data_IF_920411971660
#
_entry.id   IF_920411971660
#
_cell.length_a   1.000
_cell.length_b   1.000
_cell.length_c   1.000
_cell.angle_alpha   90.00
_cell.angle_beta   90.00
_cell.angle_gamma   90.00
#
_symmetry.space_group_name_H-M   'P 1'
#
loop_
_entity.id
_entity.type
_entity.pdbx_description
1 polymer ?
#
# COMPACT_ATOMS: atom_id res chain seq x y z
N UNK A 1 -43.62 22.94 -18.28
CA UNK A 1 -43.55 22.91 -17.13
C UNK A 1 -43.26 21.76 -16.52
N UNK A 2 -41.90 21.55 -16.84
CA UNK A 2 -41.08 20.29 -16.89
C UNK A 2 -39.31 20.46 -17.09
N UNK A 3 -39.54 21.82 -16.69
CA UNK A 3 -37.71 22.53 -16.62
C UNK A 3 -37.17 22.19 -14.88
N UNK A 4 -38.31 22.45 -13.77
CA UNK A 4 -37.74 22.35 -12.97
C UNK A 4 -36.99 21.09 -12.13
N UNK A 5 -37.71 19.65 -12.66
CA UNK A 5 -37.56 19.02 -11.96
C UNK A 5 -35.99 17.99 -12.62
N UNK A 6 -35.51 18.66 -13.14
CA UNK A 6 -34.05 18.59 -14.34
C UNK A 6 -33.15 18.90 -13.66
N UNK A 7 -33.35 20.64 -13.12
CA UNK A 7 -32.18 21.26 -11.93
C UNK A 7 -32.29 21.08 -10.97
N UNK A 8 -33.04 20.43 -10.51
CA UNK A 8 -33.43 19.60 -8.77
C UNK A 8 -32.69 18.56 -9.22
N UNK A 9 -32.62 17.45 -10.07
CA UNK A 9 -31.69 16.28 -10.28
C UNK A 9 -30.55 16.55 -10.35
N UNK A 10 -30.00 17.76 -11.39
CA UNK A 10 -28.10 18.12 -10.95
C UNK A 10 -27.97 18.91 -9.84
N UNK A 11 -28.77 19.01 -9.10
CA UNK A 11 -28.10 19.65 -7.92
C UNK A 11 -28.10 18.41 -6.58
N UNK A 12 -29.01 18.09 -6.72
CA UNK A 12 -29.06 16.62 -5.39
C UNK A 12 -27.98 15.77 -6.33
N UNK A 13 -27.35 15.09 -7.19
CA UNK A 13 -26.33 14.43 -8.01
C UNK A 13 -24.79 15.39 -7.56
N UNK A 14 -24.70 16.43 -6.82
CA UNK A 14 -23.50 16.92 -6.50
C UNK A 14 -23.32 17.10 -4.92
N UNK A 15 -23.85 16.22 -4.66
CA UNK A 15 -23.24 15.26 -2.73
C UNK A 15 -22.68 13.99 -3.20
N UNK A 16 -22.95 13.25 -4.46
CA UNK A 16 -22.48 12.15 -4.97
C UNK A 16 -21.02 11.39 -4.71
N UNK A 17 -20.04 12.64 -4.37
CA UNK A 17 -19.45 12.02 -3.06
C UNK A 17 -17.88 12.63 -2.88
N UNK A 18 -17.29 13.33 -1.86
CA UNK A 18 -16.41 14.45 -1.09
C UNK A 18 -15.37 13.38 -1.00
N UNK A 19 -13.89 13.23 -2.00
CA UNK A 19 -12.88 12.56 -1.75
C UNK A 19 -12.40 13.66 -0.72
N UNK A 20 -12.25 14.61 -0.48
CA UNK A 20 -11.35 15.74 0.38
C UNK A 20 -11.88 15.49 1.95
N UNK A 21 -13.66 15.26 2.39
CA UNK A 21 -13.98 15.14 3.61
C UNK A 21 -13.66 13.55 3.98
N UNK A 22 -13.35 12.28 2.92
CA UNK A 22 -13.22 10.96 2.95
C UNK A 22 -12.26 11.08 3.41
N UNK A 23 -10.97 11.45 2.55
CA UNK A 23 -9.34 11.16 3.04
C UNK A 23 -9.21 11.78 4.24
N UNK A 24 -10.08 13.41 4.76
CA UNK A 24 -9.66 14.23 6.34
C UNK A 24 -9.96 13.14 7.05
N UNK A 25 -10.94 12.19 6.98
CA UNK A 25 -11.63 11.48 8.20
C UNK A 25 -10.68 9.48 8.91
N UNK A 26 -9.98 9.33 7.51
CA UNK A 26 -8.78 8.75 7.64
C UNK A 26 -7.74 9.06 8.47
N UNK A 27 -7.43 7.91 9.66
CA UNK A 27 -6.72 8.14 10.97
C UNK A 27 -6.04 6.81 11.11
N UNK A 28 -4.93 7.02 11.29
CA UNK A 28 -3.81 5.54 11.98
C UNK A 28 -4.58 5.15 13.26
N UNK A 29 -4.95 4.02 12.90
CA UNK A 29 -5.32 3.13 14.32
C UNK A 29 -4.59 1.96 14.61
N UNK A 30 -4.04 1.58 13.80
CA UNK A 30 -3.01 0.47 14.18
C UNK A 30 -1.62 0.76 12.80
N UNK A 31 -0.52 0.26 13.97
CA UNK A 31 0.86 -0.42 13.44
C UNK A 31 1.40 -1.85 13.88
N UNK A 32 1.36 -2.29 13.20
CA UNK A 32 1.93 -3.89 12.90
C UNK A 32 3.47 -4.36 12.54
N UNK A 33 4.04 -5.00 13.26
CA UNK A 33 4.71 -5.37 12.94
C UNK A 33 5.12 -7.10 12.48
N UNK A 34 5.03 -7.49 11.13
CA UNK A 34 4.75 -8.65 10.63
C UNK A 34 6.66 -9.39 10.13
N UNK A 35 7.15 -9.88 11.10
CA UNK A 35 8.34 -10.93 11.27
C UNK A 35 7.83 -12.05 10.30
N UNK A 36 8.91 -12.53 9.50
CA UNK A 36 9.01 -13.98 9.29
C UNK A 36 10.93 -13.76 8.56
N UNK A 37 10.94 -15.02 9.42
CA UNK A 37 12.58 -15.10 9.36
C UNK A 37 13.66 -13.94 9.36
N UNK A 38 13.87 -13.72 8.33
CA UNK A 38 14.74 -12.31 8.45
C UNK A 38 14.22 -11.58 7.33
N UNK A 39 12.70 -11.31 7.38
CA UNK A 39 12.22 -10.22 6.84
C UNK A 39 11.32 -9.35 7.86
N UNK A 40 11.13 -8.11 7.78
CA UNK A 40 9.91 -7.44 8.79
C UNK A 40 9.45 -6.51 7.52
N UNK A 41 8.00 -6.62 7.81
CA UNK A 41 7.29 -5.71 6.92
C UNK A 41 6.27 -5.00 8.22
N UNK A 42 6.20 -3.69 8.05
CA UNK A 42 5.48 -2.80 8.88
C UNK A 42 4.26 -2.90 7.67
N UNK A 43 3.07 -3.02 8.47
CA UNK A 43 2.09 -2.80 8.03
C UNK A 43 1.26 -1.69 8.75
N UNK A 44 1.02 -0.18 8.48
CA UNK A 44 0.12 0.84 8.79
C UNK A 44 -1.48 0.88 7.96
N UNK A 45 -2.35 1.06 9.32
CA UNK A 45 -4.02 0.83 8.76
C UNK A 45 -4.28 1.79 9.04
N UNK A 46 -5.13 2.81 8.22
CA UNK A 46 -5.90 4.30 8.63
C UNK A 46 -7.37 3.70 7.83
N UNK A 47 -8.11 4.22 8.93
CA UNK A 47 -9.36 3.68 9.32
C UNK A 47 -10.55 5.07 9.37
N UNK A 48 -11.39 5.00 8.38
CA UNK A 48 -12.80 6.58 8.55
C UNK A 48 -13.93 5.94 8.95
N UNK A 49 -14.20 6.72 9.71
CA UNK A 49 -15.94 6.45 10.63
C UNK A 49 -16.78 6.68 9.24
N UNK A 50 -16.59 6.66 7.59
CA UNK A 50 -17.37 7.25 6.55
C UNK A 50 -17.33 5.90 5.56
N UNK A 51 -16.83 4.52 5.91
CA UNK A 51 -16.79 3.43 5.31
C UNK A 51 -15.30 3.44 4.20
N UNK A 52 -13.96 3.67 4.74
CA UNK A 52 -12.97 3.69 4.17
C UNK A 52 -11.85 3.45 4.76
N UNK A 53 -10.92 2.73 4.52
CA UNK A 53 -9.71 1.62 4.62
C UNK A 53 -8.70 2.13 3.87
N UNK A 54 -7.44 2.69 4.09
CA UNK A 54 -5.88 2.52 3.89
C UNK A 54 -5.57 1.79 4.57
N UNK A 55 -4.47 0.80 3.81
CA UNK A 55 -3.74 -0.05 4.14
C UNK A 55 -2.49 0.34 3.68
N UNK A 56 -1.39 0.30 3.84
CA UNK A 56 0.17 0.19 3.38
C UNK A 56 0.96 -0.83 4.24
N UNK A 57 1.99 -1.29 3.02
CA UNK A 57 2.58 -2.05 3.63
C UNK A 57 3.96 -2.18 3.08
N UNK A 58 5.34 -1.50 4.28
CA UNK A 58 6.33 -0.97 4.13
C UNK A 58 7.52 -2.72 4.17
N UNK A 59 8.35 -2.57 3.27
CA UNK A 59 9.67 -3.33 4.12
C UNK A 59 10.33 -2.61 4.80
N UNK A 60 11.37 -3.72 5.47
CA UNK A 60 12.90 -2.77 6.35
C UNK A 60 13.48 -1.49 6.16
N UNK A 61 13.19 -1.42 4.63
CA UNK A 61 14.33 0.00 3.75
C UNK A 61 12.88 0.98 4.11
N UNK A 62 11.62 1.08 4.62
CA UNK A 62 10.33 2.24 4.49
C UNK A 62 10.12 1.83 3.28
N UNK A 63 10.34 1.21 1.86
CA UNK A 63 9.58 1.11 0.50
C UNK A 63 8.31 0.24 0.88
N UNK A 64 7.19 1.52 0.14
CA UNK A 64 5.63 0.74 -0.17
C UNK A 64 5.66 -0.63 -1.43
N UNK A 65 5.35 -2.06 -0.64
CA UNK A 65 5.67 -3.20 -1.63
C UNK A 65 4.21 -3.15 -1.81
N UNK A 66 3.22 -2.84 -0.88
CA UNK A 66 1.49 -3.19 -1.55
C UNK A 66 1.16 -1.90 -0.45
N UNK A 67 -0.07 -1.37 -1.08
CA UNK A 67 -1.28 -0.40 -0.26
C UNK A 67 -2.59 -0.82 -0.92
N UNK A 68 -3.43 -0.48 -0.38
CA UNK A 68 -4.51 -0.83 -0.71
C UNK A 68 -5.39 0.35 -0.03
N UNK A 69 -6.76 0.85 -0.70
CA UNK A 69 -7.46 1.97 -0.15
C UNK A 69 -8.72 0.90 -0.48
N UNK A 70 -9.76 1.07 0.11
CA UNK A 70 -11.19 0.43 0.01
C UNK A 70 -12.26 1.70 0.88
N UNK A 71 -12.96 2.08 -0.11
CA UNK A 71 -14.23 2.83 0.04
C UNK A 71 -15.43 2.69 -0.26
N UNK A 72 -16.24 2.92 0.15
CA UNK A 72 -18.43 2.42 0.01
C UNK A 72 -18.25 1.18 -0.87
N UNK A 73 -17.52 0.13 -0.60
CA UNK A 73 -17.18 -1.43 -0.96
C UNK A 73 -16.86 -1.63 -2.82
N UNK A 74 -16.25 -0.46 -2.82
CA UNK A 74 -14.88 -0.39 -3.97
C UNK A 74 -13.41 -0.37 -3.51
N UNK A 75 -12.61 -0.65 -4.18
CA UNK A 75 -11.25 -1.10 -3.87
C UNK A 75 -10.61 -0.73 -5.13
N UNK A 76 -9.17 -0.32 -4.54
CA UNK A 76 -7.82 -0.15 -5.39
C UNK A 76 -7.04 -0.23 -4.63
N UNK A 77 -6.29 -1.21 -5.31
CA UNK A 77 -4.88 -2.23 -4.52
C UNK A 77 -3.84 -1.56 -6.13
N UNK A 78 -2.69 -1.43 -5.64
CA UNK A 78 -1.42 -1.53 -5.90
C UNK A 78 -0.23 -2.32 -4.79
N UNK A 79 0.15 -3.46 -5.83
CA UNK A 79 1.42 -4.52 -5.48
C UNK A 79 2.85 -4.33 -6.23
N UNK A 80 3.96 -4.26 -5.93
CA UNK A 80 4.64 -4.03 -6.61
C UNK A 80 5.26 -5.51 -7.61
N UNK A 81 3.96 -6.65 -7.49
CA UNK A 81 4.46 -8.11 -8.45
C UNK A 81 3.45 -7.52 -9.47
N UNK A 82 2.07 -7.22 -9.31
CA UNK A 82 0.71 -7.46 -9.96
C UNK A 82 0.42 -5.79 -10.71
N UNK A 83 1.04 -4.60 -10.28
CA UNK A 83 0.75 -3.29 -10.03
C UNK A 83 -0.92 -2.63 -9.50
N UNK A 84 -1.39 -2.18 -10.52
CA UNK A 84 -2.64 -1.52 -9.90
C UNK A 84 -3.77 -2.28 -10.67
N UNK A 85 -4.80 -2.92 -9.39
CA UNK A 85 -6.24 -3.46 -9.53
C UNK A 85 -7.10 -2.75 -9.17
N UNK A 86 -8.25 -2.47 -9.58
CA UNK A 86 -9.46 -2.49 -8.88
C UNK A 86 -10.38 -3.39 -8.55
N UNK A 87 -11.49 -3.25 -7.87
CA UNK A 87 -12.46 -4.18 -7.23
C UNK A 87 -13.68 -4.03 -6.08
N UNK A 88 -14.52 -4.98 -5.71
CA UNK A 88 -15.23 -4.70 -5.08
C UNK A 88 -14.76 -5.42 -3.85
N UNK A 89 -15.23 -4.83 -2.36
CA UNK A 89 -15.18 -5.65 -1.23
C UNK A 89 -16.91 -6.25 -0.81
N UNK A 90 -16.99 -7.61 -0.92
CA UNK A 90 -17.86 -8.49 -0.68
C UNK A 90 -18.29 -8.90 0.71
N UNK A 91 -19.17 -7.56 2.03
CA UNK A 91 -19.37 -8.36 2.84
C UNK A 91 -20.12 -9.93 2.65
N UNK A 92 -19.92 -10.99 3.35
CA UNK A 92 -20.59 -12.11 3.63
C UNK A 92 -20.68 -12.05 5.03
N UNK A 93 -22.85 -11.87 4.58
CA UNK A 93 -23.19 -11.77 6.07
C UNK A 93 -23.69 -13.26 6.10
N UNK A 94 -23.16 -14.21 5.60
CA UNK A 94 -23.82 -15.77 5.80
C UNK A 94 -22.76 -16.38 6.72
N UNK A 95 -21.80 -15.90 6.98
CA UNK A 95 -20.75 -16.43 7.85
C UNK A 95 -20.45 -15.65 8.77
N UNK A 96 -21.70 -15.95 9.88
CA UNK A 96 -21.69 -15.16 11.20
C UNK A 96 -20.77 -15.63 12.12
N UNK A 97 -19.24 -16.02 11.56
CA UNK A 97 -18.34 -17.10 12.55
C UNK A 97 -17.20 -16.10 12.43
N UNK A 98 -16.45 -15.89 11.56
CA UNK A 98 -14.98 -15.25 11.23
C UNK A 98 -15.92 -14.79 9.82
N UNK A 99 -16.21 -13.56 9.41
CA UNK A 99 -17.01 -13.19 7.83
C UNK A 99 -15.73 -12.68 7.44
N UNK A 100 -14.55 -13.28 6.63
CA UNK A 100 -13.21 -12.23 6.00
C UNK A 100 -14.59 -11.93 4.81
N UNK A 101 -13.72 -10.65 4.62
CA UNK A 101 -14.43 -9.86 3.34
C UNK A 101 -14.11 -10.51 2.16
N UNK A 102 -14.48 -10.74 1.28
CA UNK A 102 -14.42 -11.13 -0.35
C UNK A 102 -13.79 -10.11 -1.01
N UNK A 103 -12.76 -10.51 -1.51
CA UNK A 103 -12.60 -8.94 -2.81
C UNK A 103 -12.61 -9.79 -3.96
N UNK A 104 -13.58 -8.99 -5.05
CA UNK A 104 -13.55 -9.23 -6.49
C UNK A 104 -12.84 -8.48 -7.11
N UNK A 105 -11.80 -8.98 -7.66
CA UNK A 105 -11.15 -7.76 -8.19
C UNK A 105 -12.12 -7.77 -9.93
N UNK A 106 -12.04 -7.04 -10.47
CA UNK A 106 -12.38 -6.13 -12.10
C UNK A 106 -11.44 -6.69 -12.77
N UNK A 107 -12.01 -7.41 -14.18
CA UNK A 107 -11.25 -7.79 -15.35
C UNK A 107 -10.46 -6.45 -15.78
N UNK A 108 -10.45 -5.73 -15.74
CA UNK A 108 -10.31 -4.24 -16.22
C UNK A 108 -9.98 -2.75 -15.30
N UNK A 109 -9.03 -2.38 -15.06
CA UNK A 109 -8.70 -0.96 -14.74
C UNK A 109 -9.71 0.14 -14.23
N UNK A 110 -10.71 0.12 -13.42
CA UNK A 110 -11.70 1.11 -13.41
C UNK A 110 -11.59 2.49 -13.15
N UNK A 111 -11.63 3.01 -14.42
CA UNK A 111 -10.51 4.43 -13.61
C UNK A 111 -11.03 5.39 -13.02
N UNK A 112 -12.58 5.35 -12.98
CA UNK A 112 -13.67 6.27 -11.68
C UNK A 112 -13.03 5.94 -10.47
N UNK A 113 -12.76 4.65 -9.96
CA UNK A 113 -12.44 4.43 -8.76
C UNK A 113 -11.24 4.39 -8.18
N UNK A 114 -10.20 4.49 -9.60
CA UNK A 114 -8.47 4.95 -9.47
C UNK A 114 -8.43 6.46 -9.41
N UNK A 115 -9.25 7.44 -9.70
CA UNK A 115 -9.13 8.66 -9.60
C UNK A 115 -9.93 9.11 -8.35
N UNK A 116 -10.80 8.53 -7.79
CA UNK A 116 -11.41 8.46 -6.76
C UNK A 116 -10.41 7.59 -5.38
N UNK A 117 -9.99 7.03 -5.75
CA UNK A 117 -8.78 6.58 -4.61
C UNK A 117 -7.50 7.23 -4.09
N UNK A 118 -7.12 7.86 -5.59
CA UNK A 118 -5.95 8.81 -5.17
C UNK A 118 -6.57 10.50 -4.78
N UNK A 119 -7.62 10.76 -5.22
CA UNK A 119 -7.89 11.70 -4.50
C UNK A 119 -8.63 11.95 -3.00
N UNK A 120 -9.01 10.61 -2.30
CA UNK A 120 -8.88 10.28 -1.04
C UNK A 120 -7.49 10.22 -0.58
N UNK A 121 -6.65 10.05 -1.21
CA UNK A 121 -5.32 9.67 -0.19
C UNK A 121 -4.29 11.41 -0.27
N UNK A 122 -4.79 11.87 -1.43
CA UNK A 122 -4.82 13.23 -1.38
C UNK A 122 -4.14 14.00 0.02
N UNK A 123 -5.32 13.30 0.79
CA UNK A 123 -6.82 14.29 1.80
C UNK A 123 -6.17 13.30 2.87
N UNK A 124 -5.56 12.15 3.00
CA UNK A 124 -5.44 11.74 4.35
C UNK A 124 -4.50 12.48 5.70
N UNK A 125 -4.97 12.59 6.60
CA UNK A 125 -4.03 13.23 7.33
C UNK A 125 -2.78 12.57 8.03
N UNK A 126 -1.97 12.90 8.91
CA UNK A 126 -0.97 12.10 9.20
C UNK A 126 0.09 11.30 8.64
N UNK A 127 -0.37 10.89 7.19
CA UNK A 127 0.38 9.97 6.04
C UNK A 127 1.75 11.58 6.06
N UNK A 128 3.34 11.17 5.72
CA UNK A 128 4.05 12.40 5.14
C UNK A 128 3.90 12.56 4.15
N UNK A 129 4.40 13.85 3.92
CA UNK A 129 4.20 13.96 1.78
C UNK A 129 5.06 13.28 1.60
N UNK A 130 6.49 12.65 1.82
CA UNK A 130 6.99 11.62 0.75
C UNK A 130 5.95 10.19 0.43
N UNK A 131 5.36 9.78 2.09
CA UNK A 131 4.52 8.63 1.56
C UNK A 131 3.50 8.74 0.70
N UNK A 132 2.82 9.58 0.80
CA UNK A 132 1.70 10.31 -0.16
C UNK A 132 1.90 10.69 -1.73
N UNK A 133 3.65 11.20 -1.81
CA UNK A 133 3.74 11.47 -2.81
C UNK A 133 4.14 9.91 -3.94
N UNK A 134 4.36 9.09 -2.54
CA UNK A 134 4.81 7.71 -3.48
C UNK A 134 3.56 6.84 -3.49
N UNK A 135 2.64 7.07 -2.38
CA UNK A 135 1.09 6.15 -2.57
C UNK A 135 0.93 6.73 -4.04
N UNK A 136 0.66 7.56 -4.51
CA UNK A 136 -0.04 8.31 -5.61
C UNK A 136 0.49 8.16 -6.86
N UNK A 137 2.48 8.27 -6.31
CA UNK A 137 2.75 7.76 -7.63
C UNK A 137 2.96 5.62 -7.73
N UNK A 138 2.54 5.25 -7.17
CA UNK A 138 2.74 3.90 -7.17
C UNK A 138 0.60 3.77 -7.80
N UNK A 139 0.25 4.52 -7.50
CA UNK A 139 -1.31 4.42 -8.49
C UNK A 139 -1.00 4.59 -9.99
N UNK A 140 -0.52 5.66 -10.16
CA UNK A 140 -0.63 6.45 -11.05
C UNK A 140 0.46 5.71 -12.29
N UNK A 141 1.43 5.39 -11.64
CA UNK A 141 2.65 4.83 -12.89
C UNK A 141 2.66 3.38 -12.44
N UNK A 142 1.86 2.86 -11.70
CA UNK A 142 2.33 1.60 -11.44
C UNK A 142 3.54 0.61 -11.53
N UNK A 143 4.63 1.02 -10.99
CA UNK A 143 5.37 0.64 -11.45
C UNK A 143 5.65 -1.07 -10.86
N UNK A 144 6.45 -1.95 -11.98
CA UNK A 144 6.76 -3.49 -11.71
C UNK A 144 7.76 -3.87 -11.31
N UNK A 145 8.02 -5.02 -10.21
CA UNK A 145 9.05 -5.43 -9.65
C UNK A 145 9.94 -5.82 -11.62
N UNK A 146 8.95 -6.58 -12.27
CA UNK A 146 9.33 -7.45 -13.09
C UNK A 146 9.92 -6.01 -14.09
N UNK A 147 9.80 -4.70 -14.01
CA UNK A 147 10.19 -3.67 -14.69
C UNK A 147 11.50 -3.14 -14.61
N UNK A 148 11.95 -3.42 -13.51
CA UNK A 148 13.08 -2.67 -12.81
C UNK A 148 13.97 -3.46 -13.44
N UNK A 149 15.21 -2.70 -12.96
CA UNK A 149 16.42 -3.26 -13.24
C UNK A 149 17.01 -3.65 -12.20
N UNK A 150 18.17 -4.74 -12.20
CA UNK A 150 18.80 -5.59 -11.15
C UNK A 150 19.25 -4.21 -10.09
N UNK A 151 19.88 -3.59 -10.36
CA UNK A 151 20.41 -2.50 -9.47
C UNK A 151 19.50 -1.52 -8.58
N UNK A 152 18.41 -1.42 -9.27
CA UNK A 152 17.04 -0.80 -8.77
C UNK A 152 16.26 -2.01 -7.91
N UNK A 153 16.67 -2.87 -8.06
CA UNK A 153 15.76 -3.64 -7.24
C UNK A 153 17.04 -3.92 -6.09
N UNK A 154 18.42 -4.19 -6.39
CA UNK A 154 19.26 -4.22 -5.03
C UNK A 154 19.44 -2.96 -4.53
N UNK A 155 18.48 -1.74 -4.79
CA UNK A 155 19.05 -0.17 -3.82
C UNK A 155 17.68 -0.34 -3.37
N UNK A 156 16.22 -0.51 -3.88
CA UNK A 156 15.07 -0.31 -3.32
C UNK A 156 14.83 -1.70 -2.36
N UNK A 157 15.09 -2.82 -2.94
CA UNK A 157 14.76 -4.17 -1.70
C UNK A 157 15.83 -4.83 -1.59
N UNK A 158 17.20 -4.50 -2.18
CA UNK A 158 17.49 -5.45 -1.55
C UNK A 158 17.84 -5.99 -0.36
N UNK A 159 18.80 -6.62 0.48
CA UNK A 159 18.74 -7.14 1.89
C UNK A 159 20.33 -6.38 1.91
N UNK A 160 20.52 -5.62 2.47
CA UNK A 160 22.47 -5.19 3.48
C UNK A 160 22.67 -6.29 3.81
N UNK A 161 22.92 -7.50 3.37
CA UNK A 161 23.48 -8.71 4.18
C UNK A 161 24.83 -7.62 4.73
N UNK A 162 24.45 -7.32 6.12
CA UNK A 162 25.92 -7.88 6.88
C UNK A 162 26.42 -8.80 6.40
N UNK A 163 27.65 -7.99 5.59
CA UNK A 163 28.80 -8.96 5.19
C UNK A 163 28.86 -9.61 6.46
N UNK A 164 28.77 -10.88 6.96
CA UNK A 164 29.45 -11.80 8.11
C UNK A 164 30.86 -11.56 8.22
N UNK A 165 31.57 -10.50 8.65
CA UNK A 165 32.58 -10.14 9.46
C UNK A 165 33.00 -11.56 9.85
N UNK A 166 33.57 -12.35 9.68
CA UNK A 166 34.55 -13.48 10.24
C UNK A 166 34.46 -13.34 11.95
N UNK A 167 33.37 -14.05 12.56
CA UNK A 167 33.60 -13.55 14.08
C UNK A 167 35.19 -13.84 14.65
N UNK A 168 35.55 -12.62 15.06
CA UNK A 168 36.53 -12.62 15.70
C UNK A 168 37.65 -14.11 16.40
N UNK A 169 36.85 -14.74 16.58
CA UNK A 169 37.50 -16.19 17.10
C UNK A 169 37.81 -16.56 15.70
N UNK A 170 37.13 -16.98 14.80
CA UNK A 170 37.41 -17.11 13.63
C UNK A 170 38.82 -16.40 13.05
N UNK A 171 38.83 -14.77 13.14
CA UNK A 171 40.06 -14.56 12.31
C UNK A 171 41.18 -14.93 13.20
N UNK A 172 41.13 -15.06 14.71
CA UNK A 172 42.66 -15.09 15.25
C UNK A 172 42.97 -16.80 14.92
N UNK A 173 42.05 -17.90 14.70
CA UNK A 173 42.45 -19.35 14.18
C UNK A 173 43.40 -18.93 12.94
N UNK A 174 42.58 -18.50 12.05
CA UNK A 174 43.11 -18.22 10.04
C UNK A 174 44.33 -17.66 10.92
N UNK A 175 44.92 -16.39 11.73
CA UNK A 175 45.73 -15.30 12.05
C UNK A 175 47.21 -16.64 12.27
N UNK A 176 46.54 -17.50 13.82
CA UNK A 176 47.33 -18.62 13.98
C UNK A 176 47.98 -19.42 12.91
N UNK A 177 47.12 -19.80 12.14
CA UNK A 177 47.30 -20.74 11.21
C UNK A 177 47.96 -20.74 9.54
N UNK A 178 48.54 -19.02 10.22
CA UNK A 178 48.57 -18.59 8.54
C UNK A 178 48.27 -18.06 7.33
N UNK A 179 46.93 -18.35 7.56
CA UNK A 179 45.94 -18.30 6.62
C UNK A 179 45.31 -17.13 6.21
N UNK A 180 45.56 -15.65 6.55
CA UNK A 180 45.44 -14.77 6.40
C UNK A 180 45.99 -14.01 5.61
N UNK A 181 45.50 -14.13 4.05
CA UNK A 181 45.59 -13.61 2.79
C UNK A 181 46.08 -12.03 2.92
N UNK A 182 47.31 -11.28 2.57
CA UNK A 182 46.91 -9.61 2.72
C UNK A 182 46.33 -9.62 1.25
N UNK A 183 45.12 -8.58 2.12
CA UNK A 183 44.40 -7.79 0.80
C UNK A 183 44.53 -6.20 1.59
#
# INVERSE_FOLDING_TARGET
MQDSDSRQASKLSAHLFDARELGLSLKEVATDIIKKEDKEIQSHWYHSSKDADLFIWKDHKNNIIKQQISFYGQLMEWNIIEGVRTGLVIEDETTKLNGSALIRYDGELQKQTAQQGIDIVGHVPGLNAQDKIDIISNFIKSPLFSQMSPEEILSRYGIQSKAKTKPEWLIRILNWLGLSGKN
#
